data_IF_681915061723
#
_entry.id   IF_681915061723
#
_cell.length_a   1.000
_cell.length_b   1.000
_cell.length_c   1.000
_cell.angle_alpha   90.00
_cell.angle_beta   90.00
_cell.angle_gamma   90.00
#
_symmetry.space_group_name_H-M   'P 1'
#
loop_
_entity.id
_entity.type
_entity.pdbx_description
1 polymer ?
#
# COMPACT_ATOMS: atom_id res chain seq x y z
N UNK A 1 -24.94 25.52 45.94
CA UNK A 1 -26.30 25.85 46.06
C UNK A 1 -26.54 24.39 45.53
N UNK A 2 -27.19 23.08 46.42
CA UNK A 2 -27.76 21.80 46.19
C UNK A 2 -26.38 20.54 45.31
N UNK A 3 -25.93 20.17 46.42
CA UNK A 3 -26.35 18.84 47.52
C UNK A 3 -27.19 17.99 46.46
N UNK A 4 -26.33 16.62 47.18
CA UNK A 4 -27.19 15.17 47.28
C UNK A 4 -26.50 14.24 45.59
N UNK A 5 -26.12 12.56 45.82
CA UNK A 5 -26.16 12.10 47.03
C UNK A 5 -25.69 10.30 46.34
N UNK A 6 -25.00 9.85 46.92
CA UNK A 6 -24.15 8.72 47.14
C UNK A 6 -25.50 6.87 45.89
N UNK A 7 -24.10 6.43 46.10
CA UNK A 7 -24.70 4.95 45.53
C UNK A 7 -23.98 4.23 44.62
N UNK A 8 -23.16 2.79 45.02
CA UNK A 8 -23.18 2.12 45.14
C UNK A 8 -21.73 1.90 45.53
N UNK A 9 -21.21 0.95 46.64
CA UNK A 9 -20.20 0.56 46.90
C UNK A 9 -20.33 -0.99 47.15
N UNK A 10 -20.18 -2.52 46.49
CA UNK A 10 -20.45 -3.74 46.86
C UNK A 10 -19.81 -4.03 48.02
N UNK A 11 -20.04 -4.34 49.17
CA UNK A 11 -19.16 -4.98 50.23
C UNK A 11 -18.53 -5.87 49.97
N UNK A 12 -17.01 -6.35 50.02
CA UNK A 12 -16.49 -7.72 50.39
C UNK A 12 -17.39 -8.24 51.87
N UNK A 13 -17.94 -9.44 52.09
CA UNK A 13 -18.24 -10.17 53.10
C UNK A 13 -17.42 -11.32 52.77
N UNK A 14 -15.83 -11.09 53.68
CA UNK A 14 -15.35 -12.41 54.08
C UNK A 14 -15.73 -13.45 54.72
N UNK A 15 -16.48 -14.31 54.46
CA UNK A 15 -17.28 -15.44 55.52
C UNK A 15 -16.28 -16.50 55.14
N UNK A 16 -15.34 -16.74 56.21
CA UNK A 16 -14.43 -18.29 56.65
C UNK A 16 -15.73 -19.02 56.89
N UNK A 17 -15.21 -19.72 56.04
CA UNK A 17 -15.88 -21.40 56.45
C UNK A 17 -14.60 -22.54 55.60
N UNK A 18 -14.36 -23.61 56.43
CA UNK A 18 -13.39 -24.46 56.29
C UNK A 18 -13.93 -25.34 55.43
N UNK A 19 -12.58 -25.99 54.93
CA UNK A 19 -12.38 -27.20 54.42
C UNK A 19 -13.15 -28.04 54.05
N UNK A 20 -13.40 -28.41 52.01
CA UNK A 20 -13.65 -29.80 52.00
C UNK A 20 -12.72 -29.75 50.29
N UNK A 21 -12.55 -30.69 50.23
CA UNK A 21 -11.37 -31.66 49.05
C UNK A 21 -11.84 -31.73 47.60
N UNK A 22 -11.05 -30.85 46.54
CA UNK A 22 -10.87 -31.15 45.47
C UNK A 22 -12.08 -30.44 43.99
N UNK A 23 -11.46 -30.73 42.60
CA UNK A 23 -10.41 -30.41 42.61
C UNK A 23 -9.78 -29.77 42.18
N UNK A 24 -8.53 -29.41 41.31
CA UNK A 24 -7.91 -27.47 40.86
C UNK A 24 -9.08 -27.69 39.87
N UNK A 25 -10.07 -26.03 39.59
CA UNK A 25 -10.61 -25.33 38.58
C UNK A 25 -8.85 -24.98 37.90
N UNK A 26 -8.37 -25.48 36.97
CA UNK A 26 -7.76 -24.89 35.68
C UNK A 26 -7.96 -23.51 35.44
N UNK A 27 -7.21 -22.06 35.85
CA UNK A 27 -7.56 -21.85 34.82
C UNK A 27 -7.61 -22.22 33.65
N UNK A 28 -8.63 -22.23 32.97
CA UNK A 28 -8.91 -22.50 31.85
C UNK A 28 -7.77 -21.27 30.92
N UNK A 29 -7.15 -21.55 30.47
CA UNK A 29 -6.08 -20.16 29.24
C UNK A 29 -7.36 -20.11 28.76
N UNK A 30 -7.29 -18.58 28.83
CA UNK A 30 -8.64 -17.29 27.94
C UNK A 30 -8.69 -17.77 27.05
N UNK A 31 -9.54 -18.40 26.52
CA UNK A 31 -10.00 -18.94 24.90
C UNK A 31 -9.26 -18.04 24.33
N UNK A 32 -8.50 -18.51 23.29
CA UNK A 32 -7.72 -17.70 21.58
C UNK A 32 -9.12 -16.73 21.38
N UNK A 33 -8.65 -15.70 22.04
CA UNK A 33 -8.92 -15.05 20.88
C UNK A 33 -8.22 -14.67 19.54
N UNK A 34 -9.35 -15.22 18.57
CA UNK A 34 -8.56 -15.32 17.72
C UNK A 34 -8.60 -13.56 16.86
N UNK A 35 -7.83 -13.74 15.75
CA UNK A 35 -7.57 -12.33 15.47
C UNK A 35 -8.86 -11.48 14.78
N UNK A 36 -10.21 -12.01 14.70
CA UNK A 36 -11.32 -11.87 13.64
C UNK A 36 -12.68 -12.61 13.83
N UNK A 37 -13.43 -12.47 13.87
CA UNK A 37 -14.83 -13.12 13.88
C UNK A 37 -15.77 -12.37 12.64
N UNK A 38 -16.81 -13.04 12.80
CA UNK A 38 -18.34 -12.51 11.59
C UNK A 38 -18.78 -10.97 12.23
N UNK A 39 -18.62 -10.52 13.13
CA UNK A 39 -18.39 -9.59 14.27
C UNK A 39 -17.29 -8.50 14.68
N UNK A 40 -16.17 -9.00 13.93
CA UNK A 40 -15.15 -8.31 14.03
C UNK A 40 -14.07 -8.69 12.90
N UNK A 41 -14.02 -7.86 11.75
CA UNK A 41 -13.74 -7.85 10.71
C UNK A 41 -12.00 -7.67 11.20
N UNK A 42 -10.79 -8.39 10.01
CA UNK A 42 -9.82 -8.14 10.19
C UNK A 42 -9.26 -6.26 9.80
N UNK A 43 -8.66 -5.87 10.52
CA UNK A 43 -7.90 -4.33 10.62
C UNK A 43 -7.02 -3.93 8.96
N UNK A 44 -6.74 -5.25 9.01
CA UNK A 44 -5.57 -4.79 7.92
C UNK A 44 -6.85 -4.62 6.32
N UNK A 45 -5.71 -4.09 5.59
CA UNK A 45 -6.45 -3.76 4.03
C UNK A 45 -5.66 -5.51 3.54
N UNK A 46 -6.75 -5.82 2.31
CA UNK A 46 -6.23 -7.24 1.92
C UNK A 46 -6.46 -8.51 2.74
N UNK A 47 -7.00 -8.24 4.01
CA UNK A 47 -7.30 -9.53 4.75
C UNK A 47 -8.82 -10.28 5.12
N UNK A 48 -9.08 -11.49 5.17
CA UNK A 48 -10.49 -11.64 4.88
C UNK A 48 -9.86 -12.72 6.31
N UNK A 49 -11.25 -12.61 7.16
CA UNK A 49 -11.24 -13.11 8.41
C UNK A 49 -11.98 -15.17 7.98
N UNK A 50 -10.58 -15.97 7.82
CA UNK A 50 -11.15 -17.04 7.81
C UNK A 50 -11.88 -17.83 9.30
N UNK A 51 -13.01 -17.88 8.99
CA UNK A 51 -13.86 -18.22 10.02
C UNK A 51 -13.58 -19.24 11.16
N UNK A 52 -12.84 -20.40 10.52
CA UNK A 52 -13.13 -21.51 10.92
C UNK A 52 -11.55 -21.69 12.07
N UNK A 53 -10.52 -20.83 11.33
CA UNK A 53 -9.30 -20.41 12.16
C UNK A 53 -9.33 -19.33 13.11
N UNK A 54 -10.47 -18.37 12.89
CA UNK A 54 -10.40 -17.25 13.51
C UNK A 54 -8.67 -15.96 13.11
N UNK A 55 -8.48 -16.78 11.80
CA UNK A 55 -7.48 -15.93 11.98
C UNK A 55 -7.33 -14.49 10.72
N UNK A 56 -6.67 -13.72 10.78
CA UNK A 56 -7.00 -12.50 9.50
C UNK A 56 -5.92 -13.17 8.66
N UNK A 57 -6.83 -13.99 6.74
CA UNK A 57 -5.65 -13.98 5.76
C UNK A 57 -6.05 -13.23 4.87
N UNK A 58 -4.31 -13.01 4.40
CA UNK A 58 -4.35 -12.54 3.02
C UNK A 58 -5.51 -12.51 1.85
N UNK A 59 -6.32 -11.93 1.19
CA UNK A 59 -6.91 -11.74 0.30
C UNK A 59 -6.42 -12.30 -1.35
N UNK A 60 -5.53 -13.59 -1.75
CA UNK A 60 -5.35 -13.17 -3.26
C UNK A 60 -6.39 -12.42 -4.65
N UNK A 61 -6.29 -11.32 -4.37
CA UNK A 61 -6.92 -10.26 -5.32
C UNK A 61 -6.81 -10.68 -6.71
N UNK A 62 -7.17 -10.97 -7.95
CA UNK A 62 -7.05 -10.85 -9.00
C UNK A 62 -6.69 -9.55 -9.51
N UNK A 63 -5.49 -8.94 -9.25
CA UNK A 63 -4.20 -8.45 -9.96
C UNK A 63 -3.98 -8.71 -10.83
N UNK A 64 -4.18 -9.93 -11.99
CA UNK A 64 -3.49 -10.49 -13.05
C UNK A 64 -3.79 -9.31 -14.06
N UNK A 65 -4.70 -8.65 -14.25
CA UNK A 65 -4.98 -7.68 -15.12
C UNK A 65 -5.64 -6.61 -15.13
N UNK A 66 -5.10 -5.49 -15.91
CA UNK A 66 -5.27 -4.21 -16.26
C UNK A 66 -6.67 -4.41 -16.41
N UNK A 67 -7.59 -4.75 -17.89
CA UNK A 67 -8.72 -4.51 -18.26
C UNK A 67 -8.94 -6.58 -18.53
N UNK A 68 -9.70 -6.72 -17.42
CA UNK A 68 -10.05 -8.42 -17.71
C UNK A 68 -11.39 -8.37 -19.13
N UNK A 69 -11.90 -7.32 -19.64
CA UNK A 69 -12.59 -7.44 -20.88
C UNK A 69 -11.42 -7.75 -21.80
N UNK A 70 -10.31 -7.22 -22.09
CA UNK A 70 -9.44 -7.16 -23.10
C UNK A 70 -9.19 -8.56 -23.78
N UNK A 71 -9.94 -8.55 -24.90
CA UNK A 71 -9.64 -9.84 -25.68
C UNK A 71 -8.45 -9.92 -26.93
N UNK A 72 -7.67 -9.19 -26.67
CA UNK A 72 -6.40 -8.79 -27.78
C UNK A 72 -7.04 -8.26 -28.74
N UNK A 73 -6.17 -7.54 -29.51
CA UNK A 73 -6.13 -6.80 -30.84
C UNK A 73 -5.54 -5.11 -30.46
N UNK A 74 -6.14 -4.18 -31.81
CA UNK A 74 -5.42 -2.78 -31.41
C UNK A 74 -6.25 -2.05 -30.28
N UNK A 75 -5.43 -1.51 -29.58
CA UNK A 75 -5.75 -0.11 -28.42
C UNK A 75 -5.23 1.02 -29.10
N UNK A 76 -5.56 2.13 -28.45
CA UNK A 76 -4.98 3.44 -27.73
C UNK A 76 -5.90 4.80 -28.48
N UNK A 77 -5.45 5.69 -28.01
CA UNK A 77 -4.61 5.80 -27.06
C UNK A 77 -5.13 5.92 -25.45
N UNK A 78 -4.32 5.20 -24.27
CA UNK A 78 -5.67 4.65 -23.35
C UNK A 78 -4.32 5.35 -22.03
N UNK A 79 -4.46 5.86 -20.72
CA UNK A 79 -3.67 5.65 -19.58
C UNK A 79 -3.38 4.56 -19.39
N UNK A 80 -1.83 3.98 -19.34
CA UNK A 80 -2.06 2.72 -18.77
C UNK A 80 -0.98 2.90 -17.43
N UNK A 81 -1.38 2.11 -16.17
CA UNK A 81 -1.17 2.44 -15.21
C UNK A 81 0.32 1.58 -14.70
N UNK A 82 1.29 1.79 -13.66
CA UNK A 82 2.07 0.89 -13.63
C UNK A 82 1.46 -0.02 -13.10
N UNK A 83 1.31 -1.42 -13.88
CA UNK A 83 0.83 -2.68 -13.40
C UNK A 83 2.46 -3.25 -12.95
N UNK A 84 3.47 -3.55 -13.31
CA UNK A 84 4.90 -4.10 -13.05
C UNK A 84 5.75 -3.44 -13.16
N UNK A 85 7.05 -3.95 -13.22
CA UNK A 85 8.34 -3.58 -13.99
C UNK A 85 9.42 -3.55 -12.42
N UNK A 86 10.74 -2.70 -12.59
CA UNK A 86 11.31 -2.01 -11.58
C UNK A 86 10.94 -0.68 -11.03
N UNK A 87 11.16 -0.77 -9.90
CA UNK A 87 11.09 0.55 -9.06
C UNK A 87 12.39 0.52 -8.34
N UNK A 88 13.29 1.85 -8.50
CA UNK A 88 14.52 2.25 -7.15
C UNK A 88 14.24 3.32 -6.76
N UNK A 89 14.56 3.39 -4.89
CA UNK A 89 14.31 4.72 -4.58
C UNK A 89 15.17 4.48 -3.38
N UNK A 90 16.00 5.40 -2.79
CA UNK A 90 16.92 5.62 -1.85
C UNK A 90 15.77 5.52 -0.56
N UNK A 91 16.18 4.47 0.77
CA UNK A 91 15.69 4.02 1.55
C UNK A 91 16.09 4.60 2.63
N UNK A 92 16.98 5.30 2.85
CA UNK A 92 17.77 6.82 3.86
C UNK A 92 17.66 8.03 3.48
N UNK A 93 16.95 8.97 3.49
CA UNK A 93 16.77 10.25 3.87
C UNK A 93 17.22 11.43 4.33
N UNK A 94 17.84 12.47 4.06
CA UNK A 94 17.69 13.50 4.77
C UNK A 94 15.85 14.11 5.27
N UNK A 95 15.94 14.58 6.00
CA UNK A 95 14.81 15.27 6.46
C UNK A 95 14.22 16.38 5.46
N UNK A 96 13.46 17.05 4.80
CA UNK A 96 13.17 17.74 3.62
C UNK A 96 13.60 17.88 2.82
N UNK A 97 14.00 16.76 2.21
CA UNK A 97 15.09 16.41 0.94
C UNK A 97 13.83 15.92 -0.18
N UNK A 98 13.39 16.36 -1.52
CA UNK A 98 12.84 15.36 -2.35
C UNK A 98 13.47 14.04 -2.46
N UNK A 99 12.56 12.67 -2.52
CA UNK A 99 12.86 12.01 -3.23
C UNK A 99 13.08 10.98 -4.22
N UNK A 100 13.94 11.38 -5.21
CA UNK A 100 13.74 10.92 -6.41
C UNK A 100 13.47 9.01 -6.21
N UNK A 101 12.52 8.80 -7.04
CA UNK A 101 12.14 7.95 -7.68
C UNK A 101 12.46 7.59 -9.11
N UNK A 102 12.88 5.87 -9.51
CA UNK A 102 12.84 5.41 -10.98
C UNK A 102 11.96 4.28 -11.01
N UNK A 103 11.11 4.46 -11.46
CA UNK A 103 10.19 3.36 -12.24
C UNK A 103 10.45 2.64 -13.57
N UNK A 104 10.79 1.80 -14.42
CA UNK A 104 11.01 1.06 -15.42
C UNK A 104 9.78 0.26 -15.47
N UNK A 105 8.95 0.57 -15.93
CA UNK A 105 7.62 -0.19 -16.44
C UNK A 105 8.14 -1.28 -17.15
N UNK A 106 7.36 -2.48 -16.79
CA UNK A 106 7.47 -3.58 -17.82
C UNK A 106 6.33 -3.67 -18.55
N UNK A 107 6.22 -3.67 -19.63
CA UNK A 107 5.14 -3.83 -20.24
C UNK A 107 5.28 -4.63 -21.62
N UNK A 108 4.12 -5.46 -22.21
CA UNK A 108 4.19 -6.30 -23.58
C UNK A 108 4.79 -5.97 -24.88
N UNK A 109 5.67 -5.87 -25.24
CA UNK A 109 6.70 -5.66 -26.16
C UNK A 109 5.74 -4.89 -27.38
N UNK A 110 3.85 -5.41 -27.83
CA UNK A 110 3.35 -5.02 -28.69
C UNK A 110 2.50 -3.35 -28.42
N UNK A 111 3.01 -2.93 -26.69
CA UNK A 111 2.36 -1.94 -26.48
C UNK A 111 3.68 -1.21 -26.48
N UNK A 112 3.36 0.22 -27.06
CA UNK A 112 3.85 1.38 -27.65
C UNK A 112 4.04 2.25 -26.31
N UNK A 113 4.54 2.65 -25.40
CA UNK A 113 4.48 4.07 -24.22
C UNK A 113 4.77 5.08 -24.93
N UNK A 114 4.28 6.10 -24.12
CA UNK A 114 4.53 7.96 -24.95
C UNK A 114 4.46 8.85 -24.04
N UNK A 115 3.74 9.49 -23.17
CA UNK A 115 3.95 10.09 -22.54
C UNK A 115 3.62 9.50 -20.78
N UNK A 116 4.84 10.00 -20.25
CA UNK A 116 4.47 9.48 -18.74
C UNK A 116 3.72 10.67 -17.85
N UNK A 117 3.42 9.99 -16.60
CA UNK A 117 2.83 10.97 -15.36
C UNK A 117 2.79 9.91 -14.24
N UNK A 118 2.85 11.00 -13.22
CA UNK A 118 2.96 10.67 -11.81
C UNK A 118 2.19 11.87 -10.91
N UNK A 119 1.83 11.04 -10.10
CA UNK A 119 0.97 12.20 -8.91
C UNK A 119 1.06 11.44 -7.43
N UNK A 120 1.87 12.06 -6.64
CA UNK A 120 1.97 12.14 -5.24
C UNK A 120 0.60 12.59 -4.14
N UNK A 121 0.24 11.63 -3.02
CA UNK A 121 -0.77 11.94 -2.25
C UNK A 121 -0.09 11.64 -1.05
N UNK A 122 -0.34 12.35 -0.21
CA UNK A 122 -0.16 12.21 1.11
C UNK A 122 -0.78 12.51 2.00
N UNK A 123 -1.33 11.48 3.60
CA UNK A 123 -2.07 11.35 4.54
C UNK A 123 -1.19 11.40 5.90
N UNK A 124 -0.37 12.39 5.94
CA UNK A 124 0.18 12.40 7.54
C UNK A 124 -0.47 12.79 8.41
N UNK A 125 0.25 12.79 9.79
CA UNK A 125 0.18 13.37 11.20
C UNK A 125 1.43 13.31 11.71
N UNK A 126 1.15 14.32 12.83
CA UNK A 126 2.59 14.40 13.45
C UNK A 126 3.46 13.16 13.74
N UNK A 127 3.57 11.93 13.82
CA UNK A 127 4.34 11.04 13.54
C UNK A 127 4.18 10.20 12.10
N UNK A 128 2.86 9.45 11.86
CA UNK A 128 3.03 8.85 10.74
C UNK A 128 2.51 9.73 9.29
N UNK A 129 3.68 9.40 8.18
CA UNK A 129 2.85 9.20 6.80
C UNK A 129 2.56 8.03 6.32
N UNK A 130 1.60 8.31 5.42
CA UNK A 130 0.98 7.44 4.29
C UNK A 130 1.28 8.12 2.67
N UNK A 131 1.91 7.57 2.07
CA UNK A 131 2.37 8.05 0.74
C UNK A 131 2.18 7.02 -0.53
N UNK A 132 1.14 7.61 -1.22
CA UNK A 132 0.84 6.83 -2.52
C UNK A 132 1.75 7.48 -3.72
N UNK A 133 2.46 6.67 -4.47
CA UNK A 133 2.85 7.10 -5.83
C UNK A 133 1.95 6.65 -7.39
N UNK A 134 0.62 7.42 -7.58
CA UNK A 134 0.02 7.01 -8.51
C UNK A 134 1.33 6.72 -9.83
N UNK A 135 1.74 6.09 -10.81
CA UNK A 135 2.21 6.55 -11.82
C UNK A 135 1.55 5.67 -12.99
N UNK A 136 1.61 6.15 -14.27
CA UNK A 136 0.47 6.04 -15.55
C UNK A 136 1.57 6.89 -16.74
N UNK A 137 1.06 5.88 -18.23
CA UNK A 137 1.88 6.77 -19.14
C UNK A 137 0.32 5.94 -20.39
N UNK A 138 0.73 7.40 -21.35
CA UNK A 138 -0.39 7.07 -22.44
C UNK A 138 0.57 6.28 -23.34
N UNK A 139 -0.52 5.20 -23.75
CA UNK A 139 0.19 3.61 -24.51
C UNK A 139 -1.09 3.56 -25.63
N UNK A 140 -0.76 3.31 -26.78
CA UNK A 140 -1.47 2.52 -27.44
C UNK A 140 -0.51 0.87 -28.27
N UNK A 141 -1.56 0.04 -28.72
CA UNK A 141 -1.02 -1.41 -29.35
C UNK A 141 -1.43 -1.61 -30.47
N UNK A 142 -0.67 -2.30 -30.78
CA UNK A 142 -0.78 -2.62 -32.11
C UNK A 142 -0.64 -4.73 -32.51
N UNK A 143 -1.93 -5.25 -32.98
CA UNK A 143 -1.52 -6.89 -32.55
C UNK A 143 -1.35 -7.58 -31.59
N UNK A 144 -1.64 -6.67 -30.40
CA UNK A 144 -1.32 -7.26 -29.01
C UNK A 144 -2.09 -8.79 -29.03
N UNK A 145 -1.50 -9.72 -28.00
CA UNK A 145 -2.14 -10.84 -27.75
C UNK A 145 -3.38 -10.17 -26.22
N UNK A 146 -4.18 -11.22 -25.84
CA UNK A 146 -5.29 -10.81 -25.20
C UNK A 146 -4.40 -10.98 -23.15
N UNK A 147 -3.07 -11.24 -23.48
CA UNK A 147 -2.64 -11.10 -22.09
C UNK A 147 -1.96 -10.36 -21.98
N UNK A 148 -1.85 -9.18 -23.05
CA UNK A 148 -1.13 -8.31 -22.95
C UNK A 148 -0.90 -7.09 -21.91
N UNK A 149 -2.26 -6.70 -21.72
CA UNK A 149 -2.91 -5.78 -20.82
C UNK A 149 -2.72 -6.57 -19.17
N UNK A 150 -2.58 -7.97 -19.49
CA UNK A 150 -2.64 -8.65 -17.97
C UNK A 150 -0.80 -9.34 -17.23
N UNK A 151 -0.75 -10.37 -16.66
CA UNK A 151 0.21 -10.75 -16.58
C UNK A 151 0.98 -12.04 -16.88
N UNK A 152 1.65 -11.20 -18.16
CA UNK A 152 2.36 -12.14 -19.27
C UNK A 152 3.79 -12.74 -18.25
N UNK A 153 4.63 -13.53 -18.79
CA UNK A 153 5.53 -14.56 -18.82
C UNK A 153 6.89 -12.82 -18.77
N UNK A 154 7.50 -13.04 -17.65
CA UNK A 154 8.54 -11.48 -17.24
C UNK A 154 9.88 -11.64 -18.51
N UNK A 155 10.08 -12.60 -19.46
CA UNK A 155 10.68 -13.34 -20.33
C UNK A 155 10.66 -12.35 -21.54
N UNK A 156 9.31 -11.77 -21.50
CA UNK A 156 8.84 -10.88 -22.64
C UNK A 156 8.34 -9.30 -22.09
N UNK A 157 9.15 -9.02 -20.72
CA UNK A 157 9.21 -7.64 -20.78
C UNK A 157 9.79 -6.75 -21.44
N UNK A 158 9.23 -6.01 -21.70
CA UNK A 158 9.72 -4.68 -23.01
C UNK A 158 9.95 -3.44 -21.45
N UNK A 159 11.12 -2.77 -21.20
CA UNK A 159 11.03 -1.83 -20.80
C UNK A 159 11.61 -0.63 -21.30
N UNK A 160 10.59 0.10 -22.85
CA UNK A 160 10.57 1.31 -23.48
C UNK A 160 11.09 2.38 -23.11
N UNK A 161 10.59 2.68 -21.76
CA UNK A 161 10.76 4.07 -20.98
C UNK A 161 11.20 3.79 -19.43
N UNK A 162 11.54 4.93 -18.85
CA UNK A 162 12.42 5.13 -17.76
C UNK A 162 11.61 6.26 -17.21
N UNK A 163 10.39 6.23 -15.88
CA UNK A 163 10.05 7.81 -15.38
C UNK A 163 10.91 7.78 -14.35
N UNK A 164 11.15 8.92 -14.39
CA UNK A 164 11.50 9.70 -13.21
C UNK A 164 10.76 10.28 -12.30
N UNK A 165 10.64 10.05 -11.68
CA UNK A 165 9.39 10.67 -10.21
C UNK A 165 10.11 10.96 -9.09
N UNK A 166 9.40 11.47 -8.28
CA UNK A 166 9.63 11.71 -6.45
C UNK A 166 8.64 11.33 -5.71
N UNK A 167 8.86 11.67 -4.25
CA UNK A 167 8.16 12.04 -3.48
C UNK A 167 8.89 13.18 -2.17
N UNK A 168 7.81 13.94 -1.93
CA UNK A 168 8.40 14.96 -0.79
C UNK A 168 8.81 16.54 -1.73
N UNK A 169 9.41 17.50 -1.24
CA UNK A 169 10.00 17.31 0.22
C UNK A 169 8.31 16.98 1.46
N UNK A 170 8.57 15.99 1.85
CA UNK A 170 7.21 15.71 2.82
C UNK A 170 6.86 17.09 4.20
N UNK A 171 6.42 17.84 4.36
CA UNK A 171 5.91 18.48 5.68
C UNK A 171 4.66 18.83 5.85
N UNK A 172 4.37 18.54 6.79
CA UNK A 172 3.14 19.19 7.86
C UNK A 172 2.89 20.51 8.46
N UNK A 173 2.29 21.42 7.50
CA UNK A 173 2.30 23.05 8.10
C UNK A 173 4.01 23.68 7.95
N UNK A 174 4.60 23.24 7.20
CA UNK A 174 5.79 24.00 6.85
C UNK A 174 6.97 23.39 8.12
N UNK A 175 6.54 22.22 8.23
CA UNK A 175 7.72 21.47 9.33
C UNK A 175 7.83 20.36 8.66
N UNK A 176 9.17 19.75 8.39
CA UNK A 176 9.41 19.00 7.73
C UNK A 176 9.07 17.32 8.49
N UNK A 177 8.66 16.23 8.15
CA UNK A 177 8.44 15.29 8.77
C UNK A 177 9.46 14.34 9.09
N UNK A 178 9.77 13.64 10.24
CA UNK A 178 10.77 12.88 10.37
C UNK A 178 10.56 11.26 10.72
N UNK A 179 10.77 10.31 10.78
CA UNK A 179 10.38 8.67 10.82
C UNK A 179 10.29 7.75 9.81
N UNK A 180 10.09 6.82 10.03
CA UNK A 180 9.82 5.34 9.36
C UNK A 180 8.21 5.58 8.55
N UNK A 181 8.55 5.74 7.51
CA UNK A 181 7.35 5.86 6.03
C UNK A 181 7.06 4.51 5.15
N UNK A 182 6.03 4.84 4.50
CA UNK A 182 6.50 4.21 3.38
C UNK A 182 6.05 4.50 1.80
N UNK A 183 6.20 4.59 0.93
CA UNK A 183 5.73 4.61 -0.30
C UNK A 183 5.10 3.54 -1.04
N UNK A 184 3.97 3.78 -0.86
CA UNK A 184 2.84 2.54 -1.78
C UNK A 184 2.81 3.26 -3.54
N UNK A 185 3.45 2.24 -4.35
CA UNK A 185 2.71 2.30 -5.58
C UNK A 185 1.89 1.41 -5.83
N UNK A 186 0.51 2.32 -5.81
CA UNK A 186 -1.34 1.41 -5.52
C UNK A 186 -1.39 0.53 -7.03
N UNK A 187 -1.72 -0.84 -6.61
CA UNK A 187 -2.74 -0.92 -8.19
C UNK A 187 -3.87 -0.41 -8.69
N UNK A 188 -3.78 0.14 -9.95
CA UNK A 188 -4.77 0.63 -10.59
C UNK A 188 -5.28 -0.39 -11.72
N UNK A 189 -6.00 -0.31 -12.09
CA UNK A 189 -7.12 -0.53 -14.08
C UNK A 189 -7.27 0.43 -14.24
N UNK A 190 -7.28 -0.05 -15.13
CA UNK A 190 -7.56 1.30 -16.77
C UNK A 190 -8.27 2.51 -16.14
N UNK A 191 -9.63 1.72 -15.35
CA UNK A 191 -10.76 3.06 -15.28
C UNK A 191 -9.95 3.78 -13.90
N UNK A 192 -9.55 3.40 -12.95
CA UNK A 192 -8.42 4.11 -12.29
C UNK A 192 -7.78 4.71 -12.93
N UNK A 193 -6.76 4.51 -13.91
CA UNK A 193 -5.46 5.41 -14.20
C UNK A 193 -6.57 6.23 -15.13
N UNK A 194 -7.14 6.19 -15.72
CA UNK A 194 -8.06 7.82 -16.10
C UNK A 194 -9.01 8.49 -15.12
N UNK A 195 -9.38 7.69 -13.94
CA UNK A 195 -9.50 8.82 -12.93
C UNK A 195 -7.95 9.52 -12.66
N UNK A 196 -7.32 8.98 -12.46
CA UNK A 196 -6.01 9.60 -12.24
C UNK A 196 -5.50 10.72 -13.40
N UNK A 197 -5.62 10.68 -14.17
CA UNK A 197 -5.22 11.88 -15.53
C UNK A 197 -6.36 13.16 -15.18
N UNK A 198 -7.77 12.51 -14.88
CA UNK A 198 -8.16 13.75 -14.49
C UNK A 198 -8.12 14.44 -13.57
N UNK A 199 -6.97 14.10 -12.67
CA UNK A 199 -6.18 15.11 -11.58
C UNK A 199 -7.53 14.69 -10.14
N UNK A 200 -7.86 13.59 -9.72
CA UNK A 200 -8.52 13.42 -8.40
C UNK A 200 -7.75 14.25 -7.21
N UNK A 201 -8.88 14.38 -6.52
CA UNK A 201 -8.13 14.64 -5.20
C UNK A 201 -8.04 13.82 -3.75
N UNK A 202 -6.95 14.41 -3.16
CA UNK A 202 -6.49 12.67 -2.14
C UNK A 202 -7.60 12.46 -1.42
N UNK A 203 -8.75 12.59 -0.90
CA UNK A 203 -9.76 11.67 -0.40
C UNK A 203 -9.70 10.29 -1.32
N UNK A 204 -10.53 11.12 -2.91
CA UNK A 204 -10.49 9.76 -3.85
C UNK A 204 -9.17 8.90 -3.93
N UNK A 205 -8.65 9.43 -4.24
CA UNK A 205 -6.95 9.12 -4.54
C UNK A 205 -6.78 7.40 -3.65
N UNK A 206 -6.62 8.08 -2.25
CA UNK A 206 -6.51 6.82 -1.31
C UNK A 206 -7.66 6.19 -1.24
N UNK A 207 -9.12 6.22 -1.28
CA UNK A 207 -10.30 5.58 -2.11
C UNK A 207 -9.60 4.54 -2.83
N UNK A 208 -9.17 5.06 -4.62
CA UNK A 208 -9.05 4.38 -5.29
C UNK A 208 -7.31 3.58 -4.81
N UNK A 209 -6.75 3.73 -4.33
CA UNK A 209 -5.61 2.77 -3.74
C UNK A 209 -5.83 2.03 -2.72
N UNK A 210 -6.73 1.75 -1.88
CA UNK A 210 -6.91 0.56 -0.90
C UNK A 210 -8.24 0.25 -1.07
N UNK A 211 -9.21 0.04 -2.31
CA UNK A 211 -9.77 -0.82 -2.93
C UNK A 211 -9.08 -1.66 -3.37
N UNK A 212 -8.23 -2.17 -3.23
CA UNK A 212 -7.31 -3.15 -4.12
C UNK A 212 -6.82 -3.45 -2.56
N UNK A 213 -6.57 -4.87 -1.71
CA UNK A 213 -5.44 -5.32 -1.69
C UNK A 213 -4.44 -5.11 -1.17
N UNK A 214 -3.30 -5.12 -0.03
CA UNK A 214 -2.19 -4.82 -0.36
C UNK A 214 -0.98 -5.72 -0.85
N UNK A 215 -0.32 -5.53 -1.88
CA UNK A 215 0.82 -5.98 -2.34
C UNK A 215 2.39 -5.74 -2.10
N UNK A 216 2.74 -6.64 -0.19
CA UNK A 216 4.56 -5.84 -0.01
C UNK A 216 5.09 -5.45 -1.08
N UNK A 217 5.62 -6.30 -2.14
CA UNK A 217 5.98 -5.26 -3.16
C UNK A 217 6.19 -3.86 -4.02
N UNK A 218 4.58 -3.55 -3.44
CA UNK A 218 4.45 -2.13 -4.20
C UNK A 218 4.72 -1.09 -2.63
N UNK A 219 4.97 -1.69 -1.50
CA UNK A 219 5.62 -0.88 -0.54
C UNK A 219 7.40 -0.52 -0.67
N UNK A 220 7.31 0.03 -0.83
CA UNK A 220 8.62 1.12 -0.43
C UNK A 220 9.04 1.58 0.89
N UNK A 221 10.24 0.85 1.84
CA UNK A 221 10.05 1.68 2.85
C UNK A 221 11.35 2.94 2.52
N UNK A 222 11.08 4.24 3.66
CA UNK A 222 11.52 5.14 3.41
C UNK A 222 12.19 5.24 5.00
N UNK A 223 12.87 5.93 5.08
CA UNK A 223 13.72 6.52 6.82
C UNK A 223 14.00 7.77 6.61
N UNK A 224 13.03 9.10 6.68
CA UNK A 224 13.51 10.31 6.61
C UNK A 224 13.58 10.86 8.25
N UNK A 225 15.13 10.73 8.04
CA UNK A 225 16.18 11.67 9.34
C UNK A 225 17.17 13.22 8.88
N UNK A 226 17.20 14.26 10.17
CA UNK A 226 18.10 14.94 10.24
C UNK A 226 19.54 14.50 9.43
N UNK A 227 19.68 13.14 10.18
CA UNK A 227 21.16 12.87 10.15
C UNK A 227 21.26 11.71 8.82
N UNK A 228 20.34 11.72 8.11
CA UNK A 228 20.96 10.38 7.02
C UNK A 228 21.58 11.43 5.79
N UNK A 229 22.08 10.61 4.84
CA UNK A 229 22.83 11.58 3.65
C UNK A 229 21.45 12.41 2.44
N UNK A 230 21.74 13.02 1.99
CA UNK A 230 20.81 13.81 1.62
C UNK A 230 20.93 13.20 0.54
N UNK A 231 19.31 13.05 0.09
CA UNK A 231 18.50 12.25 -1.18
C UNK A 231 19.57 12.65 -2.58
N UNK A 232 19.59 11.57 -3.08
CA UNK A 232 20.96 11.50 -4.67
C UNK A 232 20.06 12.55 -5.22
N UNK A 233 20.50 12.92 -6.48
CA UNK A 233 19.47 13.65 -7.71
C UNK A 233 18.81 12.89 -8.52
N UNK A 234 18.65 11.72 -8.13
CA UNK A 234 18.21 10.72 -9.35
C UNK A 234 18.95 9.09 -8.70
N UNK A 235 17.88 8.13 -9.44
CA UNK A 235 18.37 6.63 -9.11
C UNK A 235 18.93 5.89 -10.41
N UNK A 236 19.42 6.65 -10.71
CA UNK A 236 20.76 5.97 -12.26
C UNK A 236 21.84 5.33 -11.91
N UNK A 237 22.01 5.85 -10.54
CA UNK A 237 23.46 5.22 -9.95
C UNK A 237 22.59 4.05 -8.96
N UNK A 238 22.70 2.98 -9.19
CA UNK A 238 21.69 1.69 -8.30
C UNK A 238 22.55 2.14 -6.86
N UNK A 239 23.85 2.03 -6.72
CA UNK A 239 24.13 1.97 -5.83
C UNK A 239 24.01 2.61 -4.32
N UNK A 240 22.91 3.47 -5.03
CA UNK A 240 22.25 5.16 -3.92
C UNK A 240 20.73 4.80 -3.80
N UNK A 241 20.08 3.44 -4.53
CA UNK A 241 18.88 3.21 -4.02
C UNK A 241 18.74 2.05 -4.30
N UNK A 242 17.87 1.57 -3.75
CA UNK A 242 17.19 -0.26 -3.38
C UNK A 242 16.42 0.04 -4.51
N UNK A 243 16.68 -1.29 -5.09
CA UNK A 243 15.68 -1.47 -6.70
C UNK A 243 15.14 -2.40 -6.25
N UNK A 244 13.73 -2.81 -6.26
CA UNK A 244 13.09 -3.52 -6.37
C UNK A 244 11.94 -4.39 -7.54
N UNK A 245 11.71 -5.84 -7.22
CA UNK A 245 10.85 -6.19 -8.85
C UNK A 245 9.02 -5.88 -8.40
N UNK A 246 8.35 -5.40 -9.34
CA UNK A 246 7.19 -5.10 -8.78
C UNK A 246 6.40 -6.28 -9.80
N UNK A 247 5.33 -6.82 -9.25
CA UNK A 247 3.82 -7.27 -10.05
C UNK A 247 4.78 -8.51 -10.70
N UNK A 248 5.51 -9.47 -10.32
CA UNK A 248 6.34 -10.49 -10.93
C UNK A 248 5.54 -11.41 -10.46
#
# INVERSE_FOLDING_TARGET
>A
MHRWIDRNAPYLICLSLALAWAPATGCLPGGEEGECSSTQPCSERGTECNLSTRVCEEIPVDVDSLDPDFSGGNFGPLALPFFRGRVCMPDEVATGDEVPIKIDPCVHPCVTPTTFHFSQKYNCNDADCEIILAQWFMASGADCPADALERFDKSMCSYPLTVAAHVGPIDVNGTPISGEMEVELPFMNLDDASEWADNVNSERAFELAHQYPIDPNRRLPLSLQPGHPSAPDNCDDESLCNCVEVGF
#
